data_IF_279140778197
#
_entry.id   IF_279140778197
#
_cell.length_a   1.000
_cell.length_b   1.000
_cell.length_c   1.000
_cell.angle_alpha   90.00
_cell.angle_beta   90.00
_cell.angle_gamma   90.00
#
_symmetry.space_group_name_H-M   'P 1'
#
loop_
_entity.id
_entity.type
_entity.pdbx_description
1 polymer ?
#
# COMPACT_ATOMS: atom_id res chain seq x y z
N UNK A 1 5.52 1.14 -20.12
CA UNK A 1 5.40 0.04 -19.00
C UNK A 1 4.35 1.56 -18.45
N UNK A 2 2.62 0.98 -19.01
CA UNK A 2 1.63 1.80 -18.74
C UNK A 2 1.22 2.03 -17.16
N UNK A 3 0.69 2.89 -17.13
CA UNK A 3 0.18 2.86 -15.65
C UNK A 3 -0.95 1.75 -15.52
N UNK A 4 -1.88 1.06 -16.18
CA UNK A 4 -2.54 -0.04 -16.13
C UNK A 4 -1.55 -0.81 -15.12
N UNK A 5 -0.36 -1.47 -16.48
CA UNK A 5 0.28 -2.10 -16.10
C UNK A 5 0.80 -1.94 -14.73
N UNK A 6 1.26 -0.86 -14.64
CA UNK A 6 1.40 -0.84 -12.81
C UNK A 6 0.73 -1.14 -12.30
N UNK A 7 -0.84 -0.54 -12.58
CA UNK A 7 -1.84 -1.02 -11.47
C UNK A 7 -2.41 -2.40 -11.13
N UNK A 8 -2.22 -3.03 -12.71
CA UNK A 8 -2.02 -4.58 -12.36
C UNK A 8 -0.96 -4.94 -11.40
N UNK A 9 0.06 -4.78 -11.57
CA UNK A 9 1.21 -5.25 -10.47
C UNK A 9 0.94 -4.74 -9.04
N UNK A 10 1.01 -3.23 -8.88
CA UNK A 10 0.31 -3.24 -7.11
C UNK A 10 -1.02 -4.24 -6.43
N UNK A 11 -1.55 -4.68 -7.91
CA UNK A 11 -2.95 -5.53 -7.70
C UNK A 11 -2.36 -6.93 -7.00
N UNK A 12 -1.48 -7.32 -7.62
CA UNK A 12 -1.44 -8.58 -7.53
C UNK A 12 -0.29 -8.82 -5.85
N UNK A 13 0.40 -7.65 -6.17
CA UNK A 13 1.56 -7.58 -4.59
C UNK A 13 0.29 -7.21 -3.54
N UNK A 14 -1.16 -7.08 -3.64
CA UNK A 14 -1.90 -6.63 -2.72
C UNK A 14 -2.54 -7.94 -2.33
N UNK A 15 -2.91 -8.70 -3.48
CA UNK A 15 -3.46 -10.01 -3.21
C UNK A 15 -2.45 -11.44 -2.80
N UNK A 16 -1.52 -10.94 -3.03
CA UNK A 16 -0.13 -11.80 -2.48
C UNK A 16 -0.27 -11.81 -1.37
N UNK A 17 -0.10 -9.93 -0.46
CA UNK A 17 -0.14 -10.12 1.01
C UNK A 17 -1.28 -10.51 1.96
N UNK A 18 -2.19 -10.36 0.99
CA UNK A 18 -3.76 -10.99 1.73
C UNK A 18 -3.33 -12.76 2.09
N UNK A 19 -2.77 -13.18 1.03
CA UNK A 19 -2.72 -14.39 0.87
C UNK A 19 -1.72 -14.82 2.12
N UNK A 20 -1.12 -14.58 2.03
CA UNK A 20 0.52 -14.63 2.95
C UNK A 20 0.02 -14.50 4.34
N UNK A 21 -1.02 -13.18 4.38
CA UNK A 21 -1.43 -12.93 5.90
C UNK A 21 -2.77 -13.85 6.73
N UNK A 22 -3.38 -14.70 4.91
CA UNK A 22 -4.32 -15.45 5.74
C UNK A 22 -3.98 -16.98 6.26
N UNK A 23 -2.30 -16.83 5.54
CA UNK A 23 -1.94 -18.21 5.86
C UNK A 23 -0.92 -18.31 6.70
N UNK A 24 -1.12 -17.36 7.70
CA UNK A 24 -0.69 -17.13 8.74
C UNK A 24 1.26 -16.58 8.68
N UNK A 25 1.82 -16.29 7.21
CA UNK A 25 2.87 -15.76 6.87
C UNK A 25 3.39 -14.23 7.34
N UNK A 26 4.46 -14.34 8.03
CA UNK A 26 4.98 -12.77 8.43
C UNK A 26 4.63 -12.46 9.40
N UNK A 27 4.85 -11.32 10.10
CA UNK A 27 3.95 -10.73 11.13
C UNK A 27 3.32 -9.67 11.05
N UNK A 28 2.31 -9.34 11.70
CA UNK A 28 1.14 -8.19 11.23
C UNK A 28 2.14 -6.69 10.79
N UNK A 29 2.67 -6.43 11.39
CA UNK A 29 3.82 -5.96 10.94
C UNK A 29 4.52 -5.25 9.78
N UNK A 30 5.02 -6.49 9.15
CA UNK A 30 5.50 -6.43 7.79
C UNK A 30 4.33 -6.23 6.67
N UNK A 31 2.82 -7.37 7.35
CA UNK A 31 2.01 -6.58 6.22
C UNK A 31 1.32 -5.30 6.35
N UNK A 32 1.37 -4.40 7.64
CA UNK A 32 1.21 -3.66 7.92
C UNK A 32 2.24 -2.55 7.31
N UNK A 33 3.14 -2.66 6.95
CA UNK A 33 3.95 -1.57 6.00
C UNK A 33 3.91 -2.44 4.43
N UNK A 34 3.88 -3.51 3.82
CA UNK A 34 3.51 -3.63 2.98
C UNK A 34 2.01 -2.87 2.41
N UNK A 35 1.08 -3.24 2.99
CA UNK A 35 0.15 -2.26 2.54
C UNK A 35 0.31 -0.76 2.67
N UNK A 36 1.20 -0.50 3.65
CA UNK A 36 1.26 0.87 3.24
C UNK A 36 2.07 1.33 1.91
N UNK A 37 2.89 0.73 1.72
CA UNK A 37 3.71 1.04 0.57
C UNK A 37 2.99 1.17 -0.38
N UNK A 38 2.04 0.04 -0.82
CA UNK A 38 1.08 -0.43 -2.07
C UNK A 38 -0.10 0.88 -2.43
N UNK A 39 0.07 1.50 -1.03
CA UNK A 39 -1.04 2.93 -1.14
C UNK A 39 -0.26 3.71 -1.46
N UNK A 40 0.95 4.21 -0.70
CA UNK A 40 1.48 5.23 -1.68
C UNK A 40 1.83 5.00 -2.95
N UNK A 41 2.64 3.98 -3.46
CA UNK A 41 2.74 3.74 -4.69
C UNK A 41 1.55 3.78 -5.43
N UNK A 42 0.42 3.43 -5.22
CA UNK A 42 -1.45 3.63 -5.84
C UNK A 42 -1.06 5.24 -5.84
N UNK A 43 -0.87 5.94 -5.07
CA UNK A 43 -1.03 7.44 -4.32
C UNK A 43 -0.23 8.32 -5.92
N UNK A 44 0.88 7.84 -5.71
CA UNK A 44 1.80 8.47 -6.99
C UNK A 44 1.41 7.97 -8.10
N UNK A 45 0.75 6.73 -9.00
CA UNK A 45 0.31 6.58 -10.03
C UNK A 45 -0.87 7.28 -10.13
N UNK A 46 -1.88 7.66 -9.10
CA UNK A 46 -2.89 8.43 -9.57
C UNK A 46 -2.38 10.29 -9.33
N UNK A 47 -1.21 10.22 -9.22
CA UNK A 47 -1.02 11.84 -8.80
C UNK A 47 -1.36 12.52 -7.46
N UNK A 48 -2.05 11.83 -6.82
CA UNK A 48 -1.99 11.93 -5.77
C UNK A 48 -0.68 12.38 -4.77
N UNK A 49 -0.81 13.47 -4.24
CA UNK A 49 0.01 13.95 -3.12
C UNK A 49 -0.56 13.60 -1.75
N UNK A 50 0.44 12.47 -1.28
CA UNK A 50 0.32 12.11 0.07
C UNK A 50 -0.46 12.91 1.22
N UNK A 51 -1.38 12.62 2.16
CA UNK A 51 -2.48 13.83 2.94
C UNK A 51 -0.93 13.97 3.69
N UNK A 52 -0.69 15.24 3.37
CA UNK A 52 0.34 15.04 5.06
C UNK A 52 -0.37 14.82 6.50
N UNK A 53 0.81 14.47 7.59
CA UNK A 53 -0.01 13.78 8.68
C UNK A 53 -1.19 14.73 9.13
N UNK A 54 -2.07 15.17 8.95
CA UNK A 54 -3.14 15.97 9.65
C UNK A 54 -2.11 16.50 11.20
N UNK A 55 -1.35 17.76 11.20
CA UNK A 55 -0.91 18.68 11.73
C UNK A 55 -1.63 18.30 13.31
N UNK A 56 -2.83 16.95 14.50
CA UNK A 56 -3.53 17.26 15.07
C UNK A 56 -2.58 18.05 16.25
N UNK A 57 -3.12 19.44 16.18
CA UNK A 57 -2.67 20.63 16.68
C UNK A 57 -3.01 20.00 18.54
N UNK A 58 -1.80 20.56 18.98
CA UNK A 58 -1.43 19.84 20.38
C UNK A 58 -2.63 21.21 20.91
N UNK A 59 -3.39 20.73 21.59
CA UNK A 59 -3.99 21.32 22.39
C UNK A 59 -4.32 20.97 23.92
#
# INVERSE_FOLDING_TARGET
MTNEQRLLELLEVFEDTLTNFAEGRHTLDFHAATVRQLLQDTRALMGIQPEEPASTMRA
#
